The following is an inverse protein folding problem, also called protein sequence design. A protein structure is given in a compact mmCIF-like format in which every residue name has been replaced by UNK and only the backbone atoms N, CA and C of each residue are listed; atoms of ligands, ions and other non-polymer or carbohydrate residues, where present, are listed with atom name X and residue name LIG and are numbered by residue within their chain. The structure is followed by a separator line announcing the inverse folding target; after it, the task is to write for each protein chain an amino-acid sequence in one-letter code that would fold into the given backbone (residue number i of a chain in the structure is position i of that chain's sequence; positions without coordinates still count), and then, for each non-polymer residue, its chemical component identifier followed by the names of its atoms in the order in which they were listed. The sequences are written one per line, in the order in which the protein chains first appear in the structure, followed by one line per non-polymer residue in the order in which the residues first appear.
data_IF_425359999808
#
_entry.id   IF_425359999808
#
_cell.length_a   1.000
_cell.length_b   1.000
_cell.length_c   1.000
_cell.angle_alpha   90.00
_cell.angle_beta   90.00
_cell.angle_gamma   90.00
#
_symmetry.space_group_name_H-M   'P 1'
#
loop_
_entity.id
_entity.type
_entity.pdbx_description
1 polymer ?
#
# COMPACT_ATOMS: atom_id res chain seq x y z
N UNK A 1 -2.66 -19.94 -25.72
CA UNK A 1 -2.02 -20.72 -24.03
C UNK A 1 -2.57 -20.28 -23.02
N UNK A 2 -3.50 -20.80 -22.43
CA UNK A 2 -4.46 -20.07 -21.13
C UNK A 2 -3.40 -19.94 -20.24
N UNK A 3 -3.20 -18.33 -19.99
CA UNK A 3 -2.52 -17.80 -18.57
C UNK A 3 -3.72 -18.02 -17.79
N UNK A 4 -3.52 -19.08 -16.81
CA UNK A 4 -4.11 -19.35 -15.76
C UNK A 4 -4.30 -17.88 -14.72
N UNK A 5 -5.27 -17.18 -15.04
CA UNK A 5 -5.61 -15.99 -13.74
C UNK A 5 -5.87 -16.10 -12.00
N UNK A 6 -5.46 -18.08 -11.88
CA UNK A 6 -5.83 -17.79 -10.59
C UNK A 6 -4.20 -18.25 -9.56
N UNK A 7 -3.30 -16.96 -9.41
CA UNK A 7 -2.70 -16.90 -8.38
C UNK A 7 -3.15 -16.09 -7.69
N UNK A 8 -3.77 -16.87 -6.44
CA UNK A 8 -4.49 -16.65 -5.21
C UNK A 8 -3.81 -14.92 -4.59
N UNK A 9 -4.29 -14.10 -4.53
CA UNK A 9 -4.06 -13.02 -4.07
C UNK A 9 -2.98 -13.47 -2.81
N UNK A 10 -1.67 -12.44 -2.94
CA UNK A 10 -0.28 -12.55 -1.81
C UNK A 10 -0.91 -11.88 -0.33
N UNK A 11 -2.27 -12.34 -0.37
CA UNK A 11 -2.99 -11.46 1.06
C UNK A 11 -3.32 -12.60 2.21
N UNK A 12 -2.93 -12.54 3.37
CA UNK A 12 -3.49 -13.82 4.41
C UNK A 12 -4.32 -13.11 5.17
N UNK A 13 -5.70 -13.73 5.67
CA UNK A 13 -6.39 -13.39 6.85
C UNK A 13 -5.65 -13.77 8.31
N UNK A 14 -4.85 -14.06 8.47
CA UNK A 14 -4.32 -14.28 9.81
C UNK A 14 -2.64 -13.72 9.71
N UNK A 15 -2.23 -12.82 10.28
CA UNK A 15 -0.88 -12.23 10.85
C UNK A 15 -0.07 -13.55 10.30
N UNK A 16 0.78 -12.69 8.61
CA UNK A 16 1.57 -13.78 8.12
C UNK A 16 2.79 -13.70 9.15
N UNK A 17 4.09 -14.85 8.56
CA UNK A 17 4.98 -14.87 9.34
C UNK A 17 5.96 -13.62 8.27
N UNK A 18 5.90 -12.53 8.85
CA UNK A 18 7.08 -11.42 8.27
C UNK A 18 6.83 -10.33 8.94
N UNK A 19 7.23 -9.18 8.50
CA UNK A 19 8.26 -8.01 9.35
C UNK A 19 6.74 -7.24 10.14
N UNK A 20 6.36 -6.74 10.92
CA UNK A 20 5.34 -6.05 11.51
C UNK A 20 6.13 -4.32 11.33
N UNK A 21 5.00 -3.45 10.64
CA UNK A 21 5.28 -2.03 10.10
C UNK A 21 4.00 -1.41 10.33
N UNK A 22 4.30 -0.60 11.02
CA UNK A 22 3.41 0.49 10.97
C UNK A 22 3.32 2.08 10.49
N UNK A 23 2.29 2.02 10.36
CA UNK A 23 1.71 3.67 9.39
C UNK A 23 0.78 4.21 10.27
N UNK A 24 1.51 5.85 9.88
CA UNK A 24 0.02 6.87 10.70
C UNK A 24 0.30 7.85 9.76
N UNK A 25 -0.47 8.87 9.49
CA UNK A 25 -0.10 10.47 8.83
C UNK A 25 -1.00 11.38 9.51
N UNK A 26 -0.20 12.19 9.81
CA UNK A 26 -0.87 13.48 10.47
C UNK A 26 -1.33 14.80 8.81
N UNK A 27 -2.49 15.33 8.87
CA UNK A 27 -2.98 16.37 8.09
C UNK A 27 -2.16 17.54 8.79
N UNK A 28 -1.98 17.75 9.87
CA UNK A 28 -1.63 19.27 10.46
C UNK A 28 -0.12 18.36 10.71
N UNK A 29 0.33 17.84 10.70
CA UNK A 29 1.86 17.66 10.73
C UNK A 29 2.56 17.81 9.00
N UNK A 30 1.80 17.76 8.19
CA UNK A 30 1.70 16.89 6.77
C UNK A 30 2.67 16.32 6.15
N UNK A 31 2.24 15.05 7.29
CA UNK A 31 3.64 13.68 6.72
C UNK A 31 2.67 12.61 7.55
N UNK A 32 3.38 11.59 6.76
CA UNK A 32 3.19 10.12 6.93
C UNK A 32 4.65 9.32 7.70
N UNK A 33 4.45 8.66 8.90
CA UNK A 33 5.29 8.25 8.98
C UNK A 33 4.89 6.53 8.92
N UNK A 34 6.40 5.83 9.12
CA UNK A 34 6.21 4.30 8.65
C UNK A 34 7.64 3.69 9.54
N UNK A 35 7.16 2.59 10.92
CA UNK A 35 7.83 2.25 11.65
C UNK A 35 7.81 0.48 11.22
N UNK A 36 9.34 0.13 11.57
CA UNK A 36 9.48 -1.09 11.59
C UNK A 36 10.50 -1.62 12.48
N UNK A 37 10.29 -2.92 13.32
CA UNK A 37 11.66 -3.31 13.74
C UNK A 37 12.94 -3.45 13.22
N UNK A 38 13.86 -3.11 13.46
CA UNK A 38 14.94 -3.69 12.58
C UNK A 38 16.57 -3.42 13.82
N UNK A 39 16.82 -4.73 14.20
CA UNK A 39 18.13 -5.08 15.09
C UNK A 39 17.40 -4.55 16.40
N UNK A 40 18.09 -4.01 17.45
CA UNK A 40 17.69 -3.62 18.68
C UNK A 40 17.23 -2.12 19.05
N UNK A 41 17.27 -1.04 17.61
CA UNK A 41 16.32 -0.04 17.97
C UNK A 41 15.80 0.54 16.60
N UNK A 42 14.44 0.30 16.65
CA UNK A 42 13.54 0.29 15.44
C UNK A 42 13.58 1.22 14.65
N UNK A 43 13.22 1.14 13.56
CA UNK A 43 13.90 2.20 12.61
C UNK A 43 12.21 2.73 11.80
N UNK A 44 12.66 3.81 11.14
CA UNK A 44 11.60 4.83 10.56
C UNK A 44 11.73 5.37 9.81
N UNK A 45 10.80 6.01 8.77
CA UNK A 45 10.60 6.74 7.66
C UNK A 45 9.63 7.91 7.56
N UNK A 46 9.74 8.76 7.08
CA UNK A 46 8.62 9.85 7.06
C UNK A 46 8.90 10.69 5.75
N UNK A 47 7.30 10.74 5.17
CA UNK A 47 6.73 11.32 3.82
C UNK A 47 6.94 12.54 4.54
N UNK A 48 7.11 13.41 3.61
CA UNK A 48 6.51 14.47 3.40
C UNK A 48 5.55 14.96 2.15
N UNK A 49 4.42 15.37 2.60
CA UNK A 49 3.21 15.68 2.08
C UNK A 49 2.96 16.60 0.81
N UNK A 50 2.68 16.60 -0.08
CA UNK A 50 2.92 17.13 -1.47
C UNK A 50 1.61 18.23 -1.29
N UNK A 51 1.92 19.35 -1.89
CA UNK A 51 0.79 20.39 -2.45
C UNK A 51 -0.24 19.82 -2.30
N UNK A 52 -1.80 19.70 -2.06
CA UNK A 52 -3.37 19.57 -2.40
C UNK A 52 -3.35 18.32 -1.87
N UNK A 53 -2.15 17.33 -1.51
CA UNK A 53 -2.37 16.32 -0.47
C UNK A 53 -3.62 16.18 0.49
N UNK A 54 -4.20 14.66 0.75
CA UNK A 54 -5.82 14.63 1.51
C UNK A 54 -4.40 13.98 2.36
N UNK A 55 -5.35 14.07 3.49
CA UNK A 55 -5.13 12.99 4.49
C UNK A 55 -4.96 11.26 4.29
N UNK A 56 -5.99 10.90 3.30
CA UNK A 56 -6.22 9.67 3.43
C UNK A 56 -5.32 9.47 1.72
N UNK A 57 -4.82 10.23 1.20
CA UNK A 57 -3.87 9.95 0.17
C UNK A 57 -2.31 9.93 0.79
N UNK A 58 -2.19 10.98 2.06
CA UNK A 58 -0.46 10.67 2.86
C UNK A 58 -0.79 9.14 3.81
N UNK A 59 -1.80 8.68 4.32
CA UNK A 59 -1.47 7.34 4.70
C UNK A 59 -1.69 6.13 3.67
N UNK A 60 -2.06 6.42 2.16
CA UNK A 60 -2.37 5.40 1.43
C UNK A 60 -0.63 5.74 1.05
N UNK A 61 -0.23 6.78 0.77
CA UNK A 61 1.68 6.56 0.60
C UNK A 61 2.35 6.57 1.51
N UNK A 62 2.26 6.15 2.71
CA UNK A 62 2.24 5.24 3.57
C UNK A 62 3.03 3.57 3.45
N UNK A 63 1.56 3.33 3.16
CA UNK A 63 1.29 1.73 2.78
C UNK A 63 2.32 1.47 1.51
N UNK A 64 1.92 2.08 0.23
CA UNK A 64 2.54 2.05 -0.84
C UNK A 64 4.37 2.28 -0.23
N UNK A 65 4.54 3.01 0.06
CA UNK A 65 6.16 3.19 0.90
C UNK A 65 6.37 1.52 1.08
N UNK A 66 5.79 1.20 1.88
CA UNK A 66 6.05 -0.09 2.35
C UNK A 66 5.95 -1.21 1.59
N UNK A 67 5.09 -1.09 0.71
CA UNK A 67 4.92 -2.24 -0.26
C UNK A 67 6.31 -1.98 -1.31
N UNK A 68 6.47 -1.07 -1.62
CA UNK A 68 7.56 -0.74 -2.34
C UNK A 68 9.21 -1.59 -1.94
N UNK A 69 9.06 -0.98 -0.39
CA UNK A 69 10.36 -1.78 0.76
C UNK A 69 10.69 -2.67 0.42
N UNK A 70 9.31 -3.64 1.00
CA UNK A 70 9.33 -5.03 0.95
C UNK A 70 8.58 -5.34 0.12
N UNK A 71 9.23 -5.92 -0.88
CA UNK A 71 8.40 -6.68 -2.28
C UNK A 71 8.68 -8.16 -2.26
N UNK A 72 9.71 -8.49 -1.67
CA UNK A 72 10.02 -10.17 -1.58
C UNK A 72 10.01 -10.63 -0.27
N UNK A 73 9.47 -9.81 0.97
CA UNK A 73 9.75 -10.54 2.06
C UNK A 73 8.24 -10.25 2.57
N UNK A 74 7.36 -10.87 3.21
CA UNK A 74 5.73 -11.07 3.79
C UNK A 74 6.15 -9.66 4.76
N UNK A 75 4.76 -8.62 4.78
CA UNK A 75 5.43 -8.07 5.97
C UNK A 75 3.68 -8.03 6.22
N UNK A 76 3.39 -7.35 7.50
CA UNK A 76 2.03 -7.43 8.34
C UNK A 76 2.24 -5.69 8.46
N UNK A 77 1.18 -4.72 7.77
CA UNK A 77 1.11 -3.21 7.37
C UNK A 77 -0.32 -3.22 8.82
N UNK A 78 0.15 -2.24 9.99
CA UNK A 78 -0.89 -2.12 10.92
C UNK A 78 -1.09 -0.67 10.57
N UNK A 79 -2.20 -0.52 10.18
CA UNK A 79 -2.79 1.03 10.45
C UNK A 79 -3.73 1.28 11.28
N UNK A 80 -4.06 2.63 11.94
CA UNK A 80 -5.19 3.32 12.28
C UNK A 80 -6.59 3.41 11.23
N UNK A 81 -5.73 3.93 10.16
CA UNK A 81 -6.93 4.07 8.76
C UNK A 81 -7.65 2.99 8.71
N UNK A 82 -8.68 3.17 9.15
CA UNK A 82 -9.69 2.15 8.72
C UNK A 82 -10.30 2.21 6.83
N UNK A 83 -10.31 3.58 6.24
CA UNK A 83 -10.45 3.49 5.10
C UNK A 83 -9.04 3.14 4.50
N UNK A 84 -8.05 3.38 4.67
CA UNK A 84 -6.97 2.19 4.32
C UNK A 84 -6.79 0.98 4.24
N UNK A 85 -6.98 0.04 5.17
CA UNK A 85 -7.02 -0.96 5.87
C UNK A 85 -8.22 -1.74 4.86
N UNK A 86 -9.46 -0.83 4.64
CA UNK A 86 -10.57 -1.53 3.72
C UNK A 86 -9.95 -1.45 2.23
N UNK A 87 -9.39 -0.29 1.67
CA UNK A 87 -9.46 -0.08 0.26
C UNK A 87 -8.11 -0.74 0.00
N UNK A 88 -6.85 -1.34 0.61
CA UNK A 88 -5.76 -2.41 0.63
C UNK A 88 -6.27 -3.63 0.62
N UNK A 89 -7.27 -4.14 1.21
CA UNK A 89 -7.95 -5.44 1.33
C UNK A 89 -9.26 -5.57 0.11
N UNK A 90 -9.40 -4.41 -0.38
CA UNK A 90 -10.16 -4.68 -1.88
C UNK A 90 -9.73 -4.57 -3.33
N UNK A 91 -7.80 -4.04 -3.12
CA UNK A 91 -7.33 -3.64 -4.11
C UNK A 91 -6.97 -5.17 -4.51
N UNK A 92 -7.55 -6.30 -3.92
CA UNK A 92 -7.37 -7.92 -4.96
C UNK A 92 -7.83 -7.78 -6.23
N UNK A 93 -8.49 -7.17 -6.85
CA UNK A 93 -9.01 -7.19 -7.94
C UNK A 93 -9.09 -6.08 -9.22
N UNK A 94 -8.30 -4.96 -9.21
CA UNK A 94 -7.66 -3.86 -9.40
C UNK A 94 -6.96 -4.11 -10.84
N UNK A 95 -7.11 -5.12 -11.76
CA UNK A 95 -6.35 -5.17 -12.81
C UNK A 95 -6.78 -4.40 -13.54
N UNK A 96 -6.10 -3.26 -13.96
CA UNK A 96 -6.81 -2.23 -15.23
C UNK A 96 -6.86 -3.04 -16.15
N UNK A 97 -7.50 -3.58 -16.69
CA UNK A 97 -8.27 -4.58 -17.98
C UNK A 97 -7.21 -3.64 -19.07
N UNK A 98 -6.12 -4.79 -19.74
CA UNK A 98 -5.44 -3.88 -20.83
C UNK A 98 -6.51 -3.61 -21.50
N UNK A 99 -6.87 -2.35 -21.61
CA UNK A 99 -7.76 -1.58 -22.91
C UNK A 99 -7.58 -2.36 -24.31
N UNK A 100 -7.54 -3.07 -24.41
CA UNK A 100 -7.96 -3.80 -25.77
C UNK A 100 -8.71 -2.45 -26.83
N UNK A 101 -9.53 -1.93 -26.02
CA UNK A 101 -10.43 -0.51 -26.68
C UNK A 101 -8.78 0.37 -27.05
N UNK A 102 -8.53 0.24 -28.28
CA UNK A 102 -7.75 1.85 -28.14
C UNK A 102 -8.36 2.61 -28.05
N UNK A 103 -9.89 3.07 -28.44
CA UNK A 103 -10.38 4.58 -27.94
C UNK A 103 -10.77 4.86 -26.35
N UNK A 104 -11.20 3.70 -25.89
CA UNK A 104 -10.75 3.74 -24.34
C UNK A 104 -9.17 4.11 -23.77
N UNK A 105 -8.47 3.74 -24.10
CA UNK A 105 -6.93 4.27 -23.93
C UNK A 105 -6.90 5.46 -23.67
N UNK A 106 -7.13 6.17 -24.97
CA UNK A 106 -6.70 7.75 -25.17
C UNK A 106 -7.42 8.37 -24.71
N UNK A 107 -8.84 7.69 -23.80
CA UNK A 107 -9.56 8.61 -22.99
C UNK A 107 -8.53 9.08 -21.12
N UNK A 108 -8.37 7.77 -20.89
CA UNK A 108 -7.11 7.68 -19.65
C UNK A 108 -5.73 8.14 -20.12
N UNK A 109 -5.03 8.77 -20.95
CA UNK A 109 -4.01 8.99 -21.38
C UNK A 109 -3.55 10.72 -20.71
#
# INVERSE_FOLDING_TARGET
TDQCFEELPKRSEVPAEGLTVFTDASKTRKKAAITWPEGSIGKKYVIQSQPGSSLQTLELSAVVWAFKKWQTVPINIVSDSLYIVGAVQRIKRAVLKELHNSILSQLFR
#
